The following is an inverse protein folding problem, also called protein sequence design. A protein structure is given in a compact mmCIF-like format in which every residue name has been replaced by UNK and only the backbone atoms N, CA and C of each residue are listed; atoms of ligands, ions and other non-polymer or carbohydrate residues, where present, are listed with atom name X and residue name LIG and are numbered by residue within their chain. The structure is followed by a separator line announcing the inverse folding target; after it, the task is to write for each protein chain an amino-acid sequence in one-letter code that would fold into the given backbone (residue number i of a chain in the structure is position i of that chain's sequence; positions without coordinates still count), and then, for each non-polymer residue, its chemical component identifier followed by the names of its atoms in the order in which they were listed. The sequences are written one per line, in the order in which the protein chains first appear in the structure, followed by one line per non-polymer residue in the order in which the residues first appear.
data_IF_453251471014
#
_entry.id   IF_453251471014
#
_cell.length_a   1.000
_cell.length_b   1.000
_cell.length_c   1.000
_cell.angle_alpha   90.00
_cell.angle_beta   90.00
_cell.angle_gamma   90.00
#
_symmetry.space_group_name_H-M   'P 1'
#
loop_
_entity.id
_entity.type
_entity.pdbx_description
1 polymer ?
#
# COMPACT_ATOMS: atom_id res chain seq x y z
N UNK A 1 8.39 5.88 -0.59
CA UNK A 1 8.45 4.06 -1.32
C UNK A 1 7.20 4.08 -1.91
N UNK A 2 6.43 4.89 -1.91
CA UNK A 2 5.71 4.87 -2.97
C UNK A 2 5.77 5.07 -4.86
N UNK A 3 6.99 5.45 -5.38
CA UNK A 3 6.92 5.04 -6.48
C UNK A 3 7.53 3.96 -7.06
N UNK A 4 8.20 3.55 -6.02
CA UNK A 4 8.72 2.05 -6.56
C UNK A 4 7.35 0.70 -6.29
N UNK A 5 6.03 1.17 -5.49
CA UNK A 5 4.98 1.04 -5.45
C UNK A 5 4.42 1.12 -6.26
N UNK A 6 4.19 2.37 -6.89
CA UNK A 6 3.52 2.49 -8.59
C UNK A 6 4.29 1.47 -9.52
N UNK A 7 5.44 0.81 -9.77
CA UNK A 7 6.18 0.44 -10.62
C UNK A 7 5.65 -1.00 -10.22
N UNK A 8 5.26 -1.61 -9.04
CA UNK A 8 5.31 -2.81 -8.67
C UNK A 8 3.80 -2.87 -9.01
N UNK A 9 2.94 -2.16 -8.82
CA UNK A 9 1.42 -2.08 -9.51
C UNK A 9 1.18 -1.87 -10.46
N UNK A 10 2.31 -1.43 -11.66
CA UNK A 10 1.71 -1.19 -13.14
C UNK A 10 2.56 -2.66 -13.51
N UNK A 11 4.01 -3.46 -12.55
CA UNK A 11 3.96 -4.78 -12.83
C UNK A 11 3.21 -5.31 -12.98
N UNK A 12 2.37 -5.61 -11.66
CA UNK A 12 1.57 -6.54 -11.61
C UNK A 12 0.34 -6.88 -12.76
N UNK A 13 -0.06 -5.59 -12.48
CA UNK A 13 -1.12 -5.15 -14.11
C UNK A 13 -0.41 -5.66 -15.47
N UNK A 14 0.66 -5.61 -15.67
CA UNK A 14 1.54 -5.85 -17.09
C UNK A 14 1.49 -7.35 -17.16
N UNK A 15 1.75 -8.03 -15.71
CA UNK A 15 1.60 -9.69 -15.73
C UNK A 15 0.26 -9.96 -15.81
N UNK A 16 -0.32 -9.74 -15.36
CA UNK A 16 -1.89 -9.70 -14.97
C UNK A 16 -2.75 -9.92 -16.60
N UNK A 17 -2.37 -9.31 -17.21
CA UNK A 17 -2.79 -8.09 -18.87
C UNK A 17 -1.78 -9.82 -20.03
N UNK A 18 -0.90 -10.51 -19.52
CA UNK A 18 -0.16 -11.32 -20.39
C UNK A 18 -0.51 -12.54 -20.58
N UNK A 19 -1.29 -13.36 -18.88
CA UNK A 19 -1.50 -14.33 -18.92
C UNK A 19 -2.76 -14.76 -18.87
N UNK A 20 -2.99 -16.20 -20.01
CA UNK A 20 -4.12 -16.53 -20.23
C UNK A 20 -4.83 -17.71 -19.08
N UNK A 21 -5.08 -16.48 -18.25
CA UNK A 21 -5.73 -17.28 -16.86
C UNK A 21 -7.37 -17.73 -17.42
N UNK A 22 -7.31 -18.52 -18.02
CA UNK A 22 -9.12 -19.20 -18.44
C UNK A 22 -9.70 -19.70 -16.96
N UNK A 23 -8.93 -19.91 -16.10
CA UNK A 23 -9.20 -20.47 -14.95
C UNK A 23 -10.05 -19.26 -13.71
N UNK A 24 -9.84 -17.95 -14.16
CA UNK A 24 -10.40 -16.80 -13.10
C UNK A 24 -12.03 -16.77 -13.52
N UNK A 25 -12.70 -17.41 -13.21
CA UNK A 25 -13.60 -16.70 -13.28
C UNK A 25 -13.98 -15.18 -12.95
N UNK A 26 -14.17 -14.15 -14.09
CA UNK A 26 -14.31 -13.01 -14.34
C UNK A 26 -12.96 -12.18 -14.71
N UNK A 27 -12.16 -13.41 -15.28
CA UNK A 27 -10.59 -12.57 -15.58
C UNK A 27 -10.64 -11.18 -15.89
N UNK A 28 -11.72 -10.92 -16.74
CA UNK A 28 -11.79 -9.21 -17.39
C UNK A 28 -12.17 -8.18 -16.24
N UNK A 29 -13.39 -8.74 -15.64
CA UNK A 29 -13.61 -7.69 -14.15
C UNK A 29 -12.53 -7.79 -13.11
N UNK A 30 -11.63 -8.28 -13.06
CA UNK A 30 -10.48 -8.55 -11.98
C UNK A 30 -9.17 -7.65 -12.82
N UNK A 31 -9.25 -7.79 -14.06
CA UNK A 31 -7.90 -7.09 -14.87
C UNK A 31 -8.52 -5.61 -14.68
N UNK A 32 -9.67 -5.01 -14.96
CA UNK A 32 -10.00 -4.26 -15.08
C UNK A 32 -9.84 -3.19 -13.40
N UNK A 33 -10.26 -4.02 -12.39
CA UNK A 33 -10.09 -3.78 -11.13
C UNK A 33 -8.40 -3.34 -11.20
N UNK A 34 -7.63 -4.42 -11.11
CA UNK A 34 -6.19 -4.48 -10.90
C UNK A 34 -6.06 -2.72 -11.42
N UNK A 35 -6.26 -2.21 -12.96
CA UNK A 35 -6.47 -1.59 -13.77
C UNK A 35 -6.59 -0.22 -13.11
N UNK A 36 -8.04 -0.08 -12.44
CA UNK A 36 -8.39 1.04 -11.74
C UNK A 36 -7.37 1.32 -10.65
N UNK A 37 -6.91 0.33 -10.16
CA UNK A 37 -6.38 0.51 -8.54
C UNK A 37 -5.06 1.02 -9.25
N UNK A 38 -3.94 0.76 -9.95
CA UNK A 38 -3.27 1.17 -10.31
C UNK A 38 -3.23 2.96 -11.34
N UNK A 39 -4.42 2.80 -11.98
CA UNK A 39 -4.35 4.48 -12.39
C UNK A 39 -4.71 5.30 -10.78
N UNK A 40 -5.60 4.63 -9.88
CA UNK A 40 -5.86 5.09 -8.60
C UNK A 40 -4.32 5.68 -8.05
N UNK A 41 -3.67 4.59 -7.86
CA UNK A 41 -2.43 4.79 -7.10
C UNK A 41 -1.33 5.82 -7.59
N UNK A 42 -1.34 5.96 -9.50
CA UNK A 42 -0.90 6.83 -9.90
C UNK A 42 -1.27 8.47 -9.75
N UNK A 43 -2.55 8.74 -9.65
CA UNK A 43 -3.16 9.76 -9.23
C UNK A 43 -2.73 9.75 -7.65
N UNK A 44 -2.65 9.02 -6.71
CA UNK A 44 -2.51 9.71 -5.09
C UNK A 44 -1.03 9.73 -4.89
N UNK A 45 -0.15 8.98 -6.10
CA UNK A 45 0.95 9.52 -5.81
C UNK A 45 1.68 11.06 -6.27
N UNK A 46 0.65 11.20 -7.24
CA UNK A 46 1.06 12.79 -7.89
C UNK A 46 0.52 13.74 -6.80
N UNK A 47 -1.22 13.74 -5.97
CA UNK A 47 -1.07 14.03 -5.07
C UNK A 47 0.09 14.43 -3.43
N UNK A 48 0.23 13.08 -3.37
CA UNK A 48 1.04 12.76 -2.44
C UNK A 48 2.55 14.00 -2.58
N UNK A 49 2.98 13.92 -3.84
CA UNK A 49 4.03 14.69 -4.29
C UNK A 49 3.84 16.61 -4.10
N UNK A 50 2.43 16.73 -4.32
CA UNK A 50 1.65 17.94 -4.35
C UNK A 50 1.90 18.78 -2.48
N UNK A 51 1.41 17.50 -1.92
CA UNK A 51 1.00 17.69 -0.44
C UNK A 51 2.68 17.62 0.12
N UNK A 52 3.63 16.94 -0.05
CA UNK A 52 5.09 16.88 0.36
C UNK A 52 5.55 18.56 0.18
N UNK A 53 5.47 18.80 -1.15
CA UNK A 53 5.90 19.89 -2.04
C UNK A 53 5.08 21.04 -1.16
N UNK A 54 3.95 21.44 -0.65
CA UNK A 54 2.97 22.21 0.29
C UNK A 54 3.12 21.93 1.44
N UNK A 55 3.73 21.31 1.93
CA UNK A 55 4.48 21.42 3.76
C UNK A 55 5.96 21.69 3.69
N UNK A 56 6.50 21.28 2.65
CA UNK A 56 8.07 21.88 2.60
C UNK A 56 7.82 23.55 2.51
N UNK A 57 7.08 24.16 1.25
CA UNK A 57 7.30 25.47 1.29
C UNK A 57 6.99 26.19 2.51
N UNK A 58 5.31 25.81 3.31
CA UNK A 58 4.81 26.52 3.97
C UNK A 58 5.30 26.67 5.30
N UNK A 59 6.59 25.78 5.77
CA UNK A 59 6.71 25.69 7.07
C UNK A 59 6.07 25.01 7.62
N UNK A 60 4.97 24.60 7.59
CA UNK A 60 3.76 23.99 8.40
C UNK A 60 4.51 22.80 9.15
N UNK A 61 4.72 23.47 10.76
CA UNK A 61 5.05 22.27 11.53
C UNK A 61 3.79 20.83 11.80
N UNK A 62 2.76 21.19 11.09
CA UNK A 62 1.48 20.54 11.28
C UNK A 62 2.18 19.59 10.26
N UNK A 63 2.72 17.91 9.82
CA UNK A 63 2.39 17.32 8.74
C UNK A 63 1.14 16.90 8.05
N UNK A 64 0.14 17.85 8.15
CA UNK A 64 -1.22 16.84 8.13
C UNK A 64 -1.76 16.40 6.92
N UNK A 65 -0.99 17.14 5.89
CA UNK A 65 -1.52 16.46 4.31
C UNK A 65 -0.39 15.92 3.66
N UNK A 66 0.83 15.32 4.18
CA UNK A 66 1.07 13.91 4.34
C UNK A 66 1.27 13.07 4.63
N UNK A 67 0.48 13.39 5.98
CA UNK A 67 -0.28 12.01 6.88
C UNK A 67 -1.58 11.73 6.26
N UNK A 68 -2.21 12.17 5.50
CA UNK A 68 -3.59 12.25 5.23
C UNK A 68 -3.48 11.51 4.44
N UNK A 69 -2.59 12.05 3.27
CA UNK A 69 -2.46 11.49 2.10
C UNK A 69 -1.74 10.17 1.66
N UNK A 70 -0.96 9.82 3.05
CA UNK A 70 -0.68 8.64 3.04
C UNK A 70 -1.46 7.67 3.75
N UNK A 71 -1.89 8.14 4.67
CA UNK A 71 -3.35 6.90 5.19
C UNK A 71 -4.34 6.92 3.63
N UNK A 72 -4.50 7.82 3.10
CA UNK A 72 -5.77 7.75 1.75
C UNK A 72 -4.80 6.65 1.08
N UNK A 73 -3.48 6.41 0.83
CA UNK A 73 -2.73 6.01 -0.39
C UNK A 73 -2.99 4.24 0.40
N UNK A 74 -2.27 3.93 1.73
CA UNK A 74 -2.69 2.73 2.27
C UNK A 74 -4.04 2.42 2.35
N UNK A 75 -4.91 2.95 2.47
CA UNK A 75 -6.31 2.42 2.75
C UNK A 75 -7.62 2.46 1.04
N UNK A 76 -6.85 3.18 0.59
CA UNK A 76 -7.56 3.20 -1.26
C UNK A 76 -6.63 2.76 -2.15
N UNK A 77 -5.42 2.34 -2.03
CA UNK A 77 -4.67 1.48 -3.09
C UNK A 77 -4.33 0.54 -2.12
N UNK A 78 -3.13 0.59 -1.24
CA UNK A 78 -2.43 -0.19 -1.12
C UNK A 78 -3.23 -1.99 -0.75
N UNK A 79 -4.25 -1.68 -0.14
CA UNK A 79 -5.29 -2.34 0.75
C UNK A 79 -5.59 -3.32 -0.35
N UNK A 80 -6.76 -2.55 -1.13
CA UNK A 80 -7.20 -3.15 -2.34
C UNK A 80 -6.22 -3.99 -3.46
N UNK A 81 -5.00 -3.48 -3.24
CA UNK A 81 -3.95 -4.09 -4.32
C UNK A 81 -3.66 -4.78 -3.70
N UNK A 82 -2.79 -5.39 -2.62
CA UNK A 82 -2.27 -6.67 -1.66
C UNK A 82 -3.87 -7.61 -1.56
N UNK A 83 -4.99 -7.26 -1.50
CA UNK A 83 -6.12 -7.96 -1.59
C UNK A 83 -6.32 -8.69 -3.11
N UNK A 84 -5.95 -8.45 -4.17
CA UNK A 84 -6.01 -8.52 -5.57
C UNK A 84 -5.10 -9.82 -5.55
N UNK A 85 -3.86 -9.52 -4.91
CA UNK A 85 -2.66 -10.25 -4.96
C UNK A 85 -3.11 -11.50 -4.80
N UNK A 86 -3.12 -11.46 -3.36
CA UNK A 86 -3.48 -12.58 -2.71
C UNK A 86 -4.69 -13.35 -3.16
N UNK A 87 -5.87 -12.94 -3.64
CA UNK A 87 -7.04 -13.66 -4.50
C UNK A 87 -6.32 -14.41 -5.53
N UNK A 88 -5.61 -13.37 -6.40
CA UNK A 88 -4.81 -14.24 -7.77
C UNK A 88 -3.67 -15.50 -7.27
N UNK A 89 -3.00 -14.89 -5.64
CA UNK A 89 -2.41 -16.82 -5.76
C UNK A 89 -3.18 -17.92 -4.82
N UNK A 90 -3.87 -17.27 -4.72
CA UNK A 90 -5.24 -18.28 -3.87
C UNK A 90 -5.74 -19.11 -4.85
N UNK A 91 -6.25 -18.37 -5.80
CA UNK A 91 -6.98 -18.98 -7.31
C UNK A 91 -6.10 -19.45 -8.44
N UNK A 92 -5.15 -18.80 -8.64
CA UNK A 92 -4.23 -19.15 -9.46
C UNK A 92 -3.00 -20.19 -9.25
N UNK A 93 -2.99 -21.42 -9.84
CA UNK A 93 -1.88 -22.53 -9.99
C UNK A 93 -0.89 -21.72 -10.52
N UNK A 94 -1.15 -21.18 -11.26
CA UNK A 94 -0.05 -20.87 -12.69
C UNK A 94 0.47 -19.72 -12.52
N UNK A 95 -0.01 -18.26 -11.99
CA UNK A 95 -0.29 -16.73 -11.54
C UNK A 95 1.05 -16.40 -10.35
N UNK A 96 1.91 -17.44 -10.14
CA UNK A 96 3.02 -17.39 -8.99
C UNK A 96 4.09 -16.47 -10.44
N UNK A 97 4.10 -15.44 -10.22
CA UNK A 97 5.00 -14.67 -10.54
C UNK A 97 6.30 -13.76 -9.72
N UNK A 98 7.32 -14.11 -10.63
CA UNK A 98 8.77 -13.03 -9.76
C UNK A 98 7.96 -11.44 -8.93
N UNK A 99 6.63 -11.09 -9.93
CA UNK A 99 6.38 -9.87 -9.25
C UNK A 99 5.54 -9.76 -8.24
N UNK A 100 4.83 -10.85 -8.26
CA UNK A 100 4.02 -10.77 -6.54
C UNK A 100 5.00 -11.36 -5.60
N UNK A 101 6.28 -11.93 -5.71
CA UNK A 101 7.12 -12.01 -4.71
C UNK A 101 7.92 -10.68 -4.37
N UNK A 102 8.51 -10.14 -5.26
CA UNK A 102 8.69 -8.94 -5.20
C UNK A 102 8.06 -7.62 -4.40
N UNK A 103 6.96 -8.23 -5.01
CA UNK A 103 5.67 -7.19 -4.14
C UNK A 103 5.71 -7.69 -2.92
N UNK A 104 5.31 -8.52 -2.58
CA UNK A 104 4.86 -8.95 -0.64
C UNK A 104 6.21 -8.73 -0.12
N UNK A 105 7.42 -9.01 -0.47
CA UNK A 105 8.67 -8.40 0.03
C UNK A 105 8.43 -7.56 0.55
N UNK A 106 8.29 -6.48 -0.42
CA UNK A 106 8.38 -5.08 -0.50
C UNK A 106 7.52 -4.51 0.02
N UNK A 107 6.27 -4.79 -0.01
CA UNK A 107 5.31 -4.70 0.97
C UNK A 107 5.37 -4.75 2.90
N UNK A 108 6.29 -5.67 2.92
CA UNK A 108 6.88 -5.96 4.37
C UNK A 108 7.80 -4.98 4.70
N UNK A 109 8.66 -4.79 4.01
CA UNK A 109 9.52 -3.87 3.96
C UNK A 109 8.94 -2.19 4.60
N UNK A 110 7.84 -1.89 3.78
CA UNK A 110 7.45 -0.83 3.59
C UNK A 110 6.24 -0.38 4.93
N UNK A 111 5.87 -1.52 5.22
CA UNK A 111 5.03 -1.43 6.67
C UNK A 111 5.78 -1.74 7.58
N UNK A 112 7.23 -2.24 8.02
CA UNK A 112 8.06 -2.35 9.03
C UNK A 112 8.16 -0.84 9.30
N UNK A 113 9.07 0.01 7.86
CA UNK A 113 9.24 1.24 7.75
C UNK A 113 8.29 2.48 8.36
N UNK A 114 6.90 1.93 8.43
CA UNK A 114 5.66 2.78 8.20
C UNK A 114 5.52 2.58 9.97
N UNK A 115 5.73 1.74 10.77
CA UNK A 115 5.47 1.02 12.05
C UNK A 115 6.84 2.25 12.59
N UNK A 116 7.67 2.23 12.02
CA UNK A 116 9.44 2.89 12.96
C UNK A 116 8.55 4.71 12.27
N UNK A 117 8.55 4.74 11.60
CA UNK A 117 7.74 6.13 11.59
C UNK A 117 6.89 6.55 12.45
N UNK A 118 5.29 5.98 12.39
CA UNK A 118 4.09 6.18 13.29
C UNK A 118 4.66 6.30 14.74
N UNK A 119 5.44 5.22 14.99
CA UNK A 119 6.18 5.42 16.39
C UNK A 119 6.35 6.45 16.60
N UNK A 120 7.61 6.36 15.94
CA UNK A 120 8.75 7.95 16.00
C UNK A 120 7.82 9.29 16.59
N UNK A 121 6.82 9.38 15.76
CA UNK A 121 5.72 10.25 15.48
C UNK A 121 4.62 10.20 16.82
N UNK A 122 4.72 9.63 17.17
CA UNK A 122 3.36 9.28 18.39
C UNK A 122 4.46 9.43 19.59
N UNK A 123 5.75 8.94 19.46
CA UNK A 123 6.47 9.13 20.87
C UNK A 123 7.43 10.08 21.55
N UNK A 124 7.80 10.84 19.62
CA UNK A 124 9.21 12.34 20.16
C UNK A 124 8.56 13.58 19.11
N UNK A 125 7.02 13.09 18.51
CA UNK A 125 6.60 14.67 18.48
C UNK A 125 5.23 15.01 19.18
N UNK A 126 5.08 14.41 19.62
CA UNK A 126 3.82 14.21 20.57
C UNK A 126 3.96 15.70 21.76
N UNK A 127 4.97 15.74 21.60
CA UNK A 127 5.23 17.05 23.06
C UNK A 127 5.57 18.29 22.05
N UNK A 128 5.73 18.58 20.73
CA UNK A 128 5.50 19.58 20.28
C UNK A 128 4.29 19.87 19.70
N UNK A 129 3.67 19.09 20.11
CA UNK A 129 2.10 19.36 18.97
C UNK A 129 0.96 19.20 19.58
N UNK A 130 1.58 20.15 20.90
CA UNK A 130 0.28 21.02 22.04
C UNK A 130 -0.38 21.93 21.57
N UNK A 131 0.20 22.58 20.37
CA UNK A 131 -0.24 24.09 20.10
C UNK A 131 -0.97 23.70 18.63
N UNK A 132 -2.77 23.65 19.40
CA UNK A 132 -3.48 24.83 18.56
C UNK A 132 -4.38 23.77 17.18
N UNK A 133 -4.83 22.57 17.23
CA UNK A 133 -5.81 22.15 16.21
C UNK A 133 -6.24 20.65 16.63
N UNK A 134 -7.70 20.11 16.87
CA UNK A 134 -8.00 19.03 17.25
C UNK A 134 -6.90 17.86 17.25
N UNK A 135 -6.34 17.63 18.16
CA UNK A 135 -5.37 16.47 18.42
C UNK A 135 -5.71 15.28 18.17
N UNK A 136 -6.71 14.86 18.46
CA UNK A 136 -7.56 13.61 18.34
C UNK A 136 -8.21 13.07 16.93
N UNK A 137 -8.19 13.87 15.88
CA UNK A 137 -8.30 13.77 14.75
C UNK A 137 -6.69 13.04 14.11
N UNK A 138 -5.88 13.85 14.55
CA UNK A 138 -4.60 13.23 13.89
C UNK A 138 -4.17 12.04 14.78
N UNK A 139 -4.56 11.80 15.71
CA UNK A 139 -3.93 10.60 16.59
C UNK A 139 -4.86 9.27 16.22
N UNK A 140 -5.93 9.51 16.06
CA UNK A 140 -7.10 8.67 15.36
C UNK A 140 -6.18 8.24 13.85
N UNK A 141 -5.69 9.22 12.93
CA UNK A 141 -5.50 8.83 11.37
C UNK A 141 -4.33 8.05 11.27
N UNK A 142 -3.21 8.00 12.82
CA UNK A 142 -1.86 7.48 12.81
C UNK A 142 -2.18 6.31 13.39
N UNK A 143 -3.37 6.31 14.28
CA UNK A 143 -3.98 4.75 14.77
C UNK A 143 -4.28 4.05 13.63
N UNK A 144 -4.99 4.68 12.78
CA UNK A 144 -5.92 4.02 11.68
C UNK A 144 -4.73 3.04 10.52
N UNK A 145 -3.79 4.61 10.34
CA UNK A 145 -2.67 4.09 9.24
C UNK A 145 -1.71 2.66 9.90
N UNK A 146 -1.50 2.83 11.07
CA UNK A 146 -1.06 1.67 12.17
C UNK A 146 -1.65 0.44 11.73
N UNK A 147 -3.05 0.53 11.81
CA UNK A 147 -3.69 -0.63 11.47
C UNK A 147 -3.40 -1.07 10.41
N UNK A 148 -3.55 -0.21 9.24
CA UNK A 148 -3.57 -0.24 7.94
C UNK A 148 -2.49 -1.04 7.42
N UNK A 149 -1.26 -0.65 8.07
CA UNK A 149 0.00 -1.57 7.94
C UNK A 149 0.15 -2.94 8.56
N UNK A 150 -0.70 -3.17 9.94
CA UNK A 150 -0.53 -4.24 9.83
C UNK A 150 -1.12 -4.84 9.46
N UNK A 151 -2.40 -4.95 8.99
CA UNK A 151 -3.40 -6.04 7.70
C UNK A 151 -2.45 -6.06 6.15
N UNK A 152 -1.58 -4.56 5.59
CA UNK A 152 -0.57 -5.24 4.84
C UNK A 152 0.64 -6.27 5.40
N UNK A 153 0.85 -5.79 6.48
CA UNK A 153 1.52 -6.92 6.93
C UNK A 153 1.30 -8.46 6.51
N UNK A 154 0.54 -8.50 7.73
CA UNK A 154 -0.44 -9.66 7.40
C UNK A 154 -1.02 -10.28 6.28
N UNK A 155 -1.73 -9.59 5.08
CA UNK A 155 -1.63 -10.23 4.07
C UNK A 155 -0.60 -10.02 2.89
N UNK A 156 0.82 -9.66 3.47
CA UNK A 156 1.93 -9.74 2.61
C UNK A 156 2.48 -10.97 3.14
N UNK A 157 2.73 -11.57 4.47
CA UNK A 157 3.40 -12.38 4.93
C UNK A 157 2.71 -13.91 4.42
N UNK A 158 1.22 -13.22 4.60
CA UNK A 158 0.04 -14.61 3.80
C UNK A 158 0.37 -14.95 2.18
N UNK A 159 0.70 -13.96 1.45
CA UNK A 159 1.01 -14.07 0.04
C UNK A 159 2.25 -15.23 0.25
N UNK A 160 3.31 -14.49 0.89
CA UNK A 160 4.93 -15.13 0.61
C UNK A 160 4.68 -16.81 0.88
N UNK A 161 3.53 -17.15 1.85
CA UNK A 161 3.06 -18.49 2.86
C UNK A 161 3.16 -19.43 1.80
N UNK A 162 2.03 -18.56 0.70
CA UNK A 162 1.01 -19.60 -0.48
C UNK A 162 1.79 -19.24 -1.53
N UNK A 163 2.90 -18.16 -2.12
CA UNK A 163 3.96 -18.74 -3.08
C UNK A 163 4.55 -19.54 -2.61
N UNK A 164 5.38 -19.79 -1.36
CA UNK A 164 6.12 -20.52 -1.05
C UNK A 164 5.55 -22.01 -1.29
N UNK A 165 4.60 -22.38 -0.69
CA UNK A 165 3.84 -23.63 -0.59
C UNK A 165 3.46 -24.26 -2.26
N UNK A 166 2.99 -23.41 -2.89
CA UNK A 166 3.14 -23.73 -4.37
C UNK A 166 4.30 -24.18 -5.42
N UNK A 167 5.34 -23.44 -5.22
CA UNK A 167 6.58 -23.49 -5.30
C UNK A 167 7.20 -25.10 -5.14
N UNK A 168 6.45 -25.68 -3.81
CA UNK A 168 6.78 -27.24 -3.56
C UNK A 168 5.77 -28.05 -3.98
N UNK A 169 4.78 -27.79 -4.49
CA UNK A 169 3.95 -29.20 -4.71
C UNK A 169 4.03 -28.87 -6.56
#
# INVERSE_FOLDING_TARGET
MELIDLGLDWDFFAEVDKTDQEKILRKDELKYLILAFAIVGSITFLLQLLAIYYDSEKNYSHLTYSTTMSFISTWIEDIPQIIFAVWIAVISSELISNVQYVKASYAIVEALLHFGVSIWQLCCKSEKFKYKRNSNCLKTLLVLDLIGGILILCASVFLLIELLFDNFN
#
